data_IF_111071713912
#
_entry.id   IF_111071713912
#
_cell.length_a   1.000
_cell.length_b   1.000
_cell.length_c   1.000
_cell.angle_alpha   90.00
_cell.angle_beta   90.00
_cell.angle_gamma   90.00
#
_symmetry.space_group_name_H-M   'P 1'
#
loop_
_entity.id
_entity.type
_entity.pdbx_description
1 polymer ?
#
# COMPACT_ATOMS: atom_id res chain seq x y z
N UNK A 1 -0.42 -22.68 7.12
CA UNK A 1 -1.05 -21.79 7.59
C UNK A 1 -0.68 -20.56 6.93
N UNK A 2 -1.22 -19.94 6.17
CA UNK A 2 -0.82 -18.47 5.31
C UNK A 2 0.03 -18.02 6.22
N UNK A 3 1.18 -17.49 6.35
CA UNK A 3 2.23 -16.69 6.75
C UNK A 3 1.63 -14.93 6.86
N UNK A 4 1.96 -14.45 7.35
CA UNK A 4 1.94 -13.06 7.68
C UNK A 4 1.86 -12.57 6.36
N UNK A 5 3.07 -12.59 5.54
CA UNK A 5 2.96 -12.11 4.13
C UNK A 5 1.98 -12.24 3.28
N UNK A 6 1.86 -13.82 3.09
CA UNK A 6 0.59 -14.12 2.30
C UNK A 6 -0.57 -13.55 2.31
N UNK A 7 -1.53 -13.12 3.41
CA UNK A 7 -2.26 -12.18 4.13
C UNK A 7 -2.04 -11.07 3.35
N UNK A 8 -0.75 -10.12 3.51
CA UNK A 8 -0.74 -9.12 2.97
C UNK A 8 -0.77 -8.96 1.48
N UNK A 9 -0.15 -9.96 0.79
CA UNK A 9 -0.06 -10.32 -0.61
C UNK A 9 -1.45 -10.14 -1.23
N UNK A 10 -2.35 -10.98 -0.62
CA UNK A 10 -3.54 -11.43 -0.90
C UNK A 10 -4.22 -9.74 -0.95
N UNK A 11 -4.64 -9.37 0.53
CA UNK A 11 -5.18 -8.25 0.78
C UNK A 11 -5.10 -7.10 -0.33
N UNK A 12 -3.15 -6.85 -0.54
CA UNK A 12 -2.71 -5.49 -1.97
C UNK A 12 -3.34 -6.17 -2.87
N UNK A 13 -3.13 -7.47 -3.02
CA UNK A 13 -3.58 -7.56 -4.72
C UNK A 13 -5.38 -7.23 -4.93
N UNK A 14 -6.11 -7.92 -4.41
CA UNK A 14 -7.70 -7.64 -4.18
C UNK A 14 -7.83 -5.91 -3.94
N UNK A 15 -6.88 -5.17 -3.00
CA UNK A 15 -7.42 -4.02 -3.46
C UNK A 15 -7.38 -2.86 -4.47
N UNK A 16 -5.79 -3.41 -4.69
CA UNK A 16 -4.88 -2.90 -6.70
C UNK A 16 -6.12 -3.18 -7.53
N UNK A 17 -6.72 -4.66 -7.84
CA UNK A 17 -6.97 -4.98 -8.35
C UNK A 17 -8.51 -4.10 -9.20
N UNK A 18 -9.14 -3.44 -8.19
CA UNK A 18 -9.89 -2.93 -8.43
C UNK A 18 -10.02 -1.54 -8.53
N UNK A 19 -8.61 -0.75 -8.06
CA UNK A 19 -8.33 0.64 -7.92
C UNK A 19 -8.47 1.33 -9.53
N UNK A 20 -8.94 1.88 -9.90
CA UNK A 20 -8.47 3.12 -10.89
C UNK A 20 -8.30 4.30 -10.83
N UNK A 21 -7.85 5.14 -10.40
CA UNK A 21 -7.64 6.44 -10.18
C UNK A 21 -6.10 7.17 -10.58
N UNK A 22 -6.09 8.49 -10.89
CA UNK A 22 -4.47 8.94 -11.16
C UNK A 22 -3.17 9.00 -10.39
N UNK A 23 -4.67 9.11 -8.81
CA UNK A 23 -3.65 9.14 -7.85
C UNK A 23 -3.27 7.92 -7.30
N UNK A 24 -3.50 6.74 -7.50
CA UNK A 24 -3.37 5.52 -6.50
C UNK A 24 -2.67 4.86 -7.83
N UNK A 25 -1.94 3.73 -7.25
CA UNK A 25 -0.48 3.14 -8.01
C UNK A 25 -1.56 1.96 -8.69
N UNK A 26 -1.51 2.05 -10.05
CA UNK A 26 -1.82 0.81 -10.91
C UNK A 26 -1.19 -0.71 -10.48
N UNK A 27 -1.70 -1.37 -10.55
CA UNK A 27 -1.44 -3.01 -10.97
C UNK A 27 -0.98 -3.26 -12.08
N UNK A 28 -0.19 -3.38 -12.70
CA UNK A 28 0.28 -3.89 -14.53
C UNK A 28 -0.61 -5.68 -14.49
N UNK A 29 0.23 -6.32 -13.43
CA UNK A 29 0.26 -7.94 -13.40
C UNK A 29 0.53 -8.33 -12.06
N UNK A 30 0.95 -9.52 -11.98
CA UNK A 30 1.45 -10.16 -10.60
C UNK A 30 2.40 -11.29 -11.29
N UNK A 31 2.96 -11.80 -10.35
CA UNK A 31 3.17 -13.42 -10.67
C UNK A 31 3.15 -14.23 -10.00
N UNK A 32 3.23 -16.05 -10.37
CA UNK A 32 3.05 -17.11 -9.00
C UNK A 32 3.59 -18.10 -10.11
N UNK A 33 4.54 -18.12 -9.15
CA UNK A 33 5.48 -19.47 -9.49
C UNK A 33 5.68 -20.64 -8.69
N UNK A 34 5.67 -21.44 -9.62
CA UNK A 34 5.86 -22.67 -8.00
C UNK A 34 6.92 -23.30 -8.69
N UNK A 35 8.05 -23.84 -7.33
CA UNK A 35 9.23 -23.88 -7.50
C UNK A 35 9.84 -25.44 -6.59
N UNK A 36 9.50 -26.73 -7.07
CA UNK A 36 9.96 -27.54 -6.07
C UNK A 36 11.08 -27.50 -5.98
N UNK A 37 11.75 -27.43 -4.46
CA UNK A 37 12.88 -27.54 -4.16
C UNK A 37 13.44 -28.60 -2.95
N UNK A 38 14.59 -29.08 -2.78
CA UNK A 38 14.72 -30.16 -1.77
C UNK A 38 14.76 -29.65 -1.00
N UNK A 39 14.23 -30.24 0.34
CA UNK A 39 13.95 -30.00 1.80
C UNK A 39 13.93 -30.73 2.67
N UNK A 40 14.57 -30.98 3.76
CA UNK A 40 15.07 -31.80 4.89
C UNK A 40 13.55 -32.05 5.43
N UNK A 41 12.97 -32.51 6.08
CA UNK A 41 11.35 -32.96 6.75
C UNK A 41 11.33 -34.33 7.90
N UNK A 42 11.78 -33.89 9.16
CA UNK A 42 11.90 -35.49 10.04
C UNK A 42 12.92 -36.27 9.67
N UNK A 43 14.26 -35.53 9.07
CA UNK A 43 15.44 -36.61 8.62
C UNK A 43 15.35 -36.79 7.32
N UNK A 44 14.30 -36.86 6.44
CA UNK A 44 14.23 -37.25 5.16
C UNK A 44 14.30 -36.55 3.98
N UNK A 45 15.01 -36.54 3.00
CA UNK A 45 14.87 -35.33 1.67
C UNK A 45 13.34 -35.72 0.95
N UNK A 46 12.89 -34.35 1.05
CA UNK A 46 11.14 -34.60 0.22
C UNK A 46 11.78 -33.13 -0.06
N UNK A 47 10.90 -33.16 -1.97
CA UNK A 47 10.74 -32.23 -2.45
C UNK A 47 9.32 -31.62 -1.71
N UNK A 48 9.73 -29.87 -1.70
CA UNK A 48 8.98 -28.85 -1.10
C UNK A 48 8.59 -28.08 -2.16
N UNK A 49 7.27 -27.52 -2.30
CA UNK A 49 6.62 -26.32 -2.75
C UNK A 49 6.95 -25.36 -2.56
N UNK A 50 7.81 -24.74 -3.29
CA UNK A 50 8.29 -22.64 -3.04
C UNK A 50 7.41 -21.62 -3.48
N UNK A 51 6.89 -21.30 -3.33
CA UNK A 51 5.76 -20.29 -3.90
C UNK A 51 6.74 -18.75 -4.06
N UNK A 52 6.82 -18.48 -5.32
CA UNK A 52 7.19 -17.25 -5.37
C UNK A 52 6.28 -16.41 -6.05
N UNK A 53 6.10 -15.12 -5.61
CA UNK A 53 5.39 -14.20 -5.48
C UNK A 53 5.76 -12.65 -6.43
N UNK A 54 4.93 -11.97 -6.81
CA UNK A 54 4.83 -10.90 -6.68
C UNK A 54 3.73 -9.70 -7.46
N UNK A 55 3.60 -8.27 -7.14
CA UNK A 55 2.95 -7.46 -7.62
C UNK A 55 3.86 -6.84 -8.52
N UNK A 56 3.05 -6.61 -9.99
CA UNK A 56 3.80 -5.70 -10.91
C UNK A 56 3.04 -4.68 -11.00
N UNK A 57 3.55 -3.31 -10.49
CA UNK A 57 3.02 -2.13 -10.23
C UNK A 57 3.82 -1.22 -11.55
N UNK A 58 3.00 0.28 -11.76
CA UNK A 58 3.43 0.73 -12.66
C UNK A 58 4.73 1.63 -12.05
N UNK A 59 5.75 2.00 -12.61
CA UNK A 59 6.77 2.30 -12.18
C UNK A 59 6.53 4.17 -11.79
N UNK A 60 7.35 4.27 -11.37
CA UNK A 60 7.36 5.51 -10.17
C UNK A 60 8.74 6.05 -10.60
N UNK A 61 8.85 6.99 -11.86
CA UNK A 61 10.30 7.25 -11.86
C UNK A 61 11.42 8.35 -10.72
N UNK A 62 10.34 8.84 -10.01
CA UNK A 62 10.87 9.76 -8.97
C UNK A 62 10.75 9.26 -7.31
N UNK A 63 10.20 7.98 -7.49
CA UNK A 63 10.30 7.32 -6.32
C UNK A 63 9.24 7.41 -5.05
N UNK A 64 10.17 7.49 -3.82
CA UNK A 64 8.91 7.90 -2.93
C UNK A 64 9.09 9.82 -2.51
N UNK A 65 8.45 9.78 -1.79
CA UNK A 65 7.95 11.27 -1.44
C UNK A 65 8.77 11.41 0.08
N UNK A 66 8.99 10.82 0.47
CA UNK A 66 9.57 10.24 1.92
C UNK A 66 11.22 10.74 1.50
N UNK A 67 11.70 9.91 0.22
CA UNK A 67 13.32 11.00 -0.67
C UNK A 67 13.06 12.08 -1.10
N UNK A 68 12.27 12.01 -1.84
CA UNK A 68 11.96 13.67 -2.37
C UNK A 68 11.89 14.60 -1.43
N UNK A 69 11.65 14.45 0.07
CA UNK A 69 11.21 15.35 0.90
C UNK A 69 12.10 15.77 1.97
N UNK A 70 13.68 14.63 1.95
CA UNK A 70 14.30 14.38 2.68
C UNK A 70 15.60 14.74 1.90
N UNK A 71 16.14 15.01 0.36
CA UNK A 71 16.67 15.79 -0.41
C UNK A 71 16.77 16.78 -0.14
N UNK A 72 17.55 17.93 0.67
CA UNK A 72 17.93 18.99 0.44
C UNK A 72 16.88 20.18 0.48
N UNK A 73 16.25 21.04 1.15
CA UNK A 73 14.74 21.74 1.23
C UNK A 73 14.51 23.01 0.32
N UNK A 74 16.33 23.17 -0.68
CA UNK A 74 16.21 24.45 -1.30
C UNK A 74 15.38 24.19 -2.97
N UNK A 75 15.38 22.55 -3.14
CA UNK A 75 14.14 22.23 -4.16
C UNK A 75 13.32 22.43 -4.48
N UNK A 76 11.86 22.81 -3.24
CA UNK A 76 10.94 22.54 -3.62
C UNK A 76 10.33 23.94 -3.90
N UNK A 77 9.59 23.57 -5.31
CA UNK A 77 8.71 24.78 -5.71
C UNK A 77 7.80 24.30 -4.89
N UNK A 78 6.59 25.81 -4.30
CA UNK A 78 5.47 25.90 -3.21
C UNK A 78 4.63 25.00 -4.79
N UNK A 79 4.12 25.23 -6.01
CA UNK A 79 3.73 24.84 -6.82
C UNK A 79 3.62 23.12 -6.59
N UNK A 80 4.74 22.46 -6.85
CA UNK A 80 4.55 21.36 -6.72
C UNK A 80 4.20 20.75 -5.73
N UNK A 81 4.63 21.41 -4.86
CA UNK A 81 4.09 20.53 -3.44
C UNK A 81 2.95 20.72 -2.89
N UNK A 82 1.84 21.83 -3.53
CA UNK A 82 0.57 22.21 -3.71
C UNK A 82 0.02 20.98 -4.41
N UNK A 83 0.52 20.44 -5.71
CA UNK A 83 0.04 19.69 -6.40
C UNK A 83 0.18 18.29 -5.93
N UNK A 84 1.23 17.74 -5.00
CA UNK A 84 1.19 16.74 -4.53
C UNK A 84 0.22 16.37 -3.28
N UNK A 85 0.10 17.60 -2.79
CA UNK A 85 -0.99 17.20 -1.49
C UNK A 85 -2.50 17.57 -2.04
N UNK A 86 -2.85 18.04 -3.05
CA UNK A 86 -4.06 18.24 -3.76
C UNK A 86 -4.01 16.44 -4.31
N UNK A 87 -3.22 16.07 -5.07
CA UNK A 87 -3.20 14.24 -5.41
C UNK A 87 -3.38 13.87 -4.42
N UNK A 88 -2.80 13.37 -3.78
CA UNK A 88 -3.23 12.57 -2.15
C UNK A 88 -4.44 12.72 -2.18
N UNK A 89 -4.78 14.37 -1.95
CA UNK A 89 -6.35 14.25 -0.96
C UNK A 89 -7.05 13.84 -2.23
N UNK A 90 -6.90 14.07 -3.63
CA UNK A 90 -7.72 13.22 -4.43
C UNK A 90 -7.77 11.97 -4.84
N UNK A 91 -6.78 10.86 -4.54
CA UNK A 91 -6.67 9.40 -4.37
C UNK A 91 -7.39 8.60 -2.96
N UNK A 92 -7.12 10.01 -1.52
CA UNK A 92 -7.93 9.48 -0.69
C UNK A 92 -9.48 9.55 -0.71
N UNK A 93 -10.44 10.84 -1.41
CA UNK A 93 -11.48 10.68 -1.57
C UNK A 93 -12.03 9.65 -2.61
N UNK A 94 -10.79 9.24 -3.64
CA UNK A 94 -11.53 8.58 -4.48
C UNK A 94 -11.67 7.17 -3.39
N UNK A 95 -10.90 6.64 -2.92
CA UNK A 95 -11.16 5.54 -1.87
C UNK A 95 -12.41 5.39 -1.00
N UNK A 96 -11.87 6.91 -0.28
CA UNK A 96 -13.16 6.72 0.85
C UNK A 96 -14.80 6.69 0.16
N UNK A 97 -15.12 7.72 -0.33
CA UNK A 97 -16.67 7.97 -1.31
C UNK A 97 -16.76 7.51 -2.55
N UNK A 98 -15.56 6.85 -3.41
CA UNK A 98 -16.02 6.24 -4.48
C UNK A 98 -16.10 4.97 -5.01
N UNK A 99 -16.12 4.29 -3.86
CA UNK A 99 -15.92 2.88 -3.90
C UNK A 99 -16.80 2.34 -2.94
N UNK A 100 -18.01 1.42 -3.30
CA UNK A 100 -18.77 0.54 -2.14
C UNK A 100 -18.62 -0.68 -2.46
N UNK A 101 -17.81 -1.50 -1.09
CA UNK A 101 -17.31 -1.30 0.21
C UNK A 101 -16.25 0.39 -0.12
N UNK A 102 -16.01 1.28 0.70
CA UNK A 102 -14.59 2.55 1.00
C UNK A 102 -13.83 1.34 1.38
N UNK A 103 -12.57 1.97 0.49
CA UNK A 103 -11.68 1.14 0.82
C UNK A 103 -10.15 2.30 2.28
N UNK A 104 -10.42 1.89 3.31
CA UNK A 104 -8.62 2.58 4.12
C UNK A 104 -8.05 2.18 4.26
N UNK A 105 -6.67 3.18 3.81
CA UNK A 105 -5.57 3.00 3.35
C UNK A 105 -4.51 2.04 4.55
N UNK A 106 -5.01 2.90 6.20
CA UNK A 106 -4.34 2.44 7.36
C UNK A 106 -2.82 2.42 7.39
N UNK A 107 -1.97 2.74 6.51
CA UNK A 107 -0.65 2.76 6.46
C UNK A 107 -0.44 4.02 5.35
N UNK A 108 -0.98 5.41 5.77
CA UNK A 108 -0.17 6.27 4.75
C UNK A 108 0.72 7.22 5.52
N UNK A 109 1.70 7.30 4.68
CA UNK A 109 2.87 7.75 5.28
C UNK A 109 3.71 8.77 4.15
N UNK A 110 5.02 9.09 3.82
CA UNK A 110 5.58 9.50 2.89
C UNK A 110 6.66 8.57 2.26
N UNK A 111 6.31 7.57 2.80
CA UNK A 111 7.40 6.53 1.70
C UNK A 111 6.31 5.51 0.98
N UNK A 112 4.91 5.78 1.59
CA UNK A 112 3.99 5.19 0.47
C UNK A 112 3.09 6.31 -0.41
N UNK A 113 3.51 7.18 -0.37
CA UNK A 113 3.85 7.73 -1.67
C UNK A 113 4.61 8.00 -2.59
N UNK A 114 4.33 7.30 -3.93
CA UNK A 114 5.20 7.32 -4.93
C UNK A 114 5.19 8.34 -6.00
N UNK A 115 5.74 9.07 -6.75
CA UNK A 115 6.04 10.26 -7.33
C UNK A 115 6.74 9.66 -8.85
N UNK A 116 5.63 9.94 -10.09
CA UNK A 116 5.78 9.74 -11.49
C UNK A 116 6.86 10.63 -12.25
N UNK A 117 7.10 11.12 -13.50
CA UNK A 117 8.14 11.42 -14.20
C UNK A 117 7.41 12.83 -14.04
N UNK A 118 5.93 13.39 -13.82
CA UNK A 118 5.72 14.74 -13.84
C UNK A 118 5.40 15.36 -12.47
N UNK A 119 5.94 14.30 -11.20
CA UNK A 119 5.31 14.74 -10.24
C UNK A 119 4.25 14.60 -9.31
N UNK A 120 3.29 13.78 -9.99
CA UNK A 120 1.93 13.38 -9.88
C UNK A 120 1.83 12.13 -8.77
N UNK A 121 1.23 12.13 -7.98
CA UNK A 121 1.61 10.99 -6.19
C UNK A 121 0.33 10.15 -6.47
N UNK A 122 1.00 9.16 -6.49
CA UNK A 122 0.28 7.77 -6.83
C UNK A 122 0.33 7.46 -5.11
N UNK A 123 -0.80 7.06 -4.38
CA UNK A 123 -0.87 6.28 -3.14
C UNK A 123 -0.74 4.36 -3.48
N UNK A 124 0.43 4.19 -2.81
CA UNK A 124 0.95 2.70 -2.61
C UNK A 124 0.94 1.99 -1.63
N UNK A 125 1.30 0.60 -1.39
CA UNK A 125 1.26 -0.05 -0.06
C UNK A 125 -0.41 -0.58 0.31
N UNK A 126 -1.18 -1.42 0.02
CA UNK A 126 -2.45 -1.97 0.40
C UNK A 126 -2.49 -2.97 1.19
N UNK A 127 -1.11 -3.71 1.21
CA UNK A 127 -1.35 -4.27 2.20
C UNK A 127 -2.07 -5.18 3.49
N UNK A 128 -2.07 -3.33 4.44
CA UNK A 128 -3.08 -3.44 5.24
C UNK A 128 -4.15 -3.04 5.36
N UNK A 129 -4.38 -2.81 4.02
CA UNK A 129 -5.73 -1.92 3.99
C UNK A 129 -6.81 -2.24 4.17
N UNK A 130 -7.96 -1.67 4.35
CA UNK A 130 -9.48 -2.20 4.98
C UNK A 130 -10.63 -1.86 3.85
N UNK A 131 -11.69 -2.91 3.48
CA UNK A 131 -12.60 -2.61 3.36
C UNK A 131 -13.47 -2.74 4.87
N UNK A 132 -14.52 -1.43 4.81
CA UNK A 132 -15.62 -1.17 5.77
C UNK A 132 -17.18 -0.91 5.23
N UNK A 133 -17.48 -1.95 5.66
CA UNK A 133 -18.98 -2.15 5.49
C UNK A 133 -19.90 -2.59 6.97
N UNK A 134 -20.84 -1.33 6.82
CA UNK A 134 -21.58 -1.08 7.97
C UNK A 134 -21.25 -0.82 9.60
N UNK A 135 -20.39 -1.56 9.98
CA UNK A 135 -20.11 -1.61 11.20
C UNK A 135 -18.64 -0.91 11.54
N UNK A 136 -18.89 0.62 11.83
CA UNK A 136 -18.60 1.27 12.06
C UNK A 136 -17.82 1.93 13.00
N UNK A 137 -17.47 0.74 13.84
CA UNK A 137 -16.54 0.81 15.01
C UNK A 137 -16.03 -0.65 15.28
N UNK A 138 -14.99 -0.97 14.59
CA UNK A 138 -14.11 -2.09 14.93
C UNK A 138 -12.68 -1.13 15.07
N UNK A 139 -12.33 -1.15 16.72
CA UNK A 139 -10.88 -0.92 17.26
C UNK A 139 -9.54 -1.42 16.95
N UNK A 140 -9.22 -0.82 16.20
CA UNK A 140 -7.70 -1.50 14.94
C UNK A 140 -7.53 -2.02 16.21
N UNK A 141 -7.47 -3.68 16.74
CA UNK A 141 -7.08 -4.59 17.74
C UNK A 141 -5.71 -4.95 17.29
N UNK A 142 -5.14 -4.76 16.37
CA UNK A 142 -3.64 -4.99 15.89
C UNK A 142 -2.89 -3.33 15.96
N UNK A 143 -1.21 -3.28 16.14
CA UNK A 143 -0.65 -2.29 16.13
C UNK A 143 0.05 -2.55 14.91
N UNK A 144 -0.83 -2.55 13.82
CA UNK A 144 -0.01 -2.97 12.33
C UNK A 144 -0.15 -1.40 11.69
N UNK A 145 0.95 -0.82 11.59
CA UNK A 145 0.80 0.33 10.97
C UNK A 145 2.29 1.20 11.57
N UNK A 146 2.78 2.24 11.28
CA UNK A 146 4.34 2.61 11.10
C UNK A 146 3.87 3.51 12.64
N UNK A 147 4.70 2.93 13.88
CA UNK A 147 4.58 3.38 14.72
C UNK A 147 4.82 4.97 15.51
N UNK A 148 4.49 6.01 14.03
CA UNK A 148 5.26 7.28 14.33
C UNK A 148 4.11 8.46 14.77
N UNK A 149 2.58 7.99 14.48
CA UNK A 149 1.31 8.98 14.52
C UNK A 149 0.84 8.19 16.14
N UNK A 150 1.41 8.48 16.96
CA UNK A 150 0.38 8.21 18.46
C UNK A 150 0.18 9.83 18.52
N UNK A 151 -1.19 10.24 18.18
CA UNK A 151 -2.38 11.04 18.48
C UNK A 151 -2.96 10.61 19.22
N UNK A 152 -2.89 10.71 21.05
CA UNK A 152 -3.61 10.62 22.15
C UNK A 152 -4.44 11.84 21.32
N UNK A 153 -5.74 11.99 21.26
CA UNK A 153 -6.77 12.32 21.39
C UNK A 153 -8.28 11.97 21.29
N UNK A 154 -9.09 11.76 21.86
CA UNK A 154 -10.69 11.44 21.70
C UNK A 154 -11.52 11.98 20.19
N UNK A 155 -11.75 11.30 19.26
CA UNK A 155 -12.92 11.60 18.67
C UNK A 155 -14.27 11.05 18.18
N UNK A 156 -15.01 11.17 18.90
CA UNK A 156 -16.49 10.47 18.75
C UNK A 156 -16.63 10.89 18.00
N UNK A 157 -17.57 9.83 16.62
CA UNK A 157 -18.74 9.48 16.30
C UNK A 157 -19.62 8.37 16.57
#
# INVERSE_FOLDING_TARGET
MPGVDEEQFQNEFKNLARLQHRNIVRLVGYCHHIQEVPAMYEGKLVLAEKIHRALCLEYMSNGSLEKYISDECDKYDWHTGYGIIKGICQGLKYLHTKLEPPIYHLDLKPANILLDENMVPRIADFGISRLFGDERTRATKSTLGTGTYHRNTYATI
#
